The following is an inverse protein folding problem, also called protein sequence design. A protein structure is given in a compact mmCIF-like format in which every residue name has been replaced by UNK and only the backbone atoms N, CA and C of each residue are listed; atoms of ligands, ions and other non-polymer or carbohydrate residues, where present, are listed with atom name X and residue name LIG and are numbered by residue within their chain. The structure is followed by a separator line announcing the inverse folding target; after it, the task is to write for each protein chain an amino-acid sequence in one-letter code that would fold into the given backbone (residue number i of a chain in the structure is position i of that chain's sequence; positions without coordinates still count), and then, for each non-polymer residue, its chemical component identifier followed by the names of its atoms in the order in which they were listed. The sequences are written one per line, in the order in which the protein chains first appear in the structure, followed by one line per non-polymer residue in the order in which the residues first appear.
data_IF_921026852168
#
_entry.id   IF_921026852168
#
_cell.length_a   1.000
_cell.length_b   1.000
_cell.length_c   1.000
_cell.angle_alpha   90.00
_cell.angle_beta   90.00
_cell.angle_gamma   90.00
#
_symmetry.space_group_name_H-M   'P 1'
#
loop_
_entity.id
_entity.type
_entity.pdbx_description
1 polymer ?
#
# COMPACT_ATOMS: atom_id res chain seq x y z
N UNK A 1 77.26 -16.37 25.93
CA UNK A 1 77.41 -16.06 24.95
C UNK A 1 76.34 -16.71 23.79
N UNK A 2 76.41 -15.39 22.80
CA UNK A 2 75.56 -16.00 21.80
C UNK A 2 73.79 -16.72 21.74
N UNK A 3 72.80 -16.05 21.98
CA UNK A 3 71.91 -15.65 20.84
C UNK A 3 70.79 -16.46 19.85
N UNK A 4 70.19 -16.10 20.04
CA UNK A 4 68.95 -16.20 19.08
C UNK A 4 68.62 -17.17 17.99
N UNK A 5 67.58 -18.08 17.59
CA UNK A 5 66.95 -18.80 16.56
C UNK A 5 65.73 -18.59 16.72
N UNK A 6 64.94 -17.62 16.58
CA UNK A 6 63.68 -17.58 16.13
C UNK A 6 63.23 -18.26 14.89
N UNK A 7 62.10 -19.64 15.53
CA UNK A 7 61.33 -20.62 14.35
C UNK A 7 60.23 -19.52 14.34
N UNK A 8 60.12 -19.51 12.84
CA UNK A 8 58.59 -18.48 12.76
C UNK A 8 57.52 -19.75 12.17
N UNK A 9 56.97 -19.89 13.10
CA UNK A 9 55.89 -21.19 12.54
C UNK A 9 54.74 -20.58 11.58
N UNK A 10 54.36 -20.85 10.12
CA UNK A 10 53.44 -20.68 9.36
C UNK A 10 52.25 -21.40 9.22
N UNK A 11 51.29 -20.40 10.27
CA UNK A 11 50.04 -21.14 10.18
C UNK A 11 49.57 -20.26 8.75
N UNK A 12 48.86 -21.40 8.34
CA UNK A 12 48.07 -21.36 7.52
C UNK A 12 46.70 -20.97 8.13
N UNK A 13 46.23 -19.17 6.87
CA UNK A 13 44.45 -19.09 8.14
C UNK A 13 43.82 -19.52 6.32
N UNK A 14 43.00 -20.16 6.51
CA UNK A 14 41.95 -20.35 4.98
C UNK A 14 40.96 -19.91 5.41
N UNK A 15 41.26 -18.47 4.55
CA UNK A 15 40.23 -17.37 4.14
C UNK A 15 39.17 -17.90 3.52
N UNK A 16 38.18 -18.79 4.30
CA UNK A 16 36.60 -18.96 3.66
C UNK A 16 36.01 -17.61 3.47
N UNK A 17 36.05 -17.25 2.33
CA UNK A 17 35.46 -16.13 1.62
C UNK A 17 34.39 -16.58 1.67
N UNK A 18 33.46 -16.19 2.88
CA UNK A 18 32.06 -15.59 2.49
C UNK A 18 31.35 -14.62 1.58
N UNK A 19 31.38 -14.90 0.84
CA UNK A 19 30.40 -14.29 -0.28
C UNK A 19 29.08 -13.97 -0.34
N UNK A 20 29.32 -12.38 0.66
CA UNK A 20 28.19 -11.60 0.79
C UNK A 20 27.11 -11.60 -0.61
N UNK A 21 25.76 -12.68 -0.39
CA UNK A 21 24.70 -12.71 -1.33
C UNK A 21 24.52 -11.26 -1.71
N UNK A 22 24.86 -11.01 -3.14
CA UNK A 22 24.01 -10.40 -4.14
C UNK A 22 22.25 -10.32 -3.88
N UNK A 23 22.08 -9.24 -3.24
CA UNK A 23 20.64 -8.69 -3.35
C UNK A 23 20.15 -8.71 -4.28
N UNK A 24 18.85 -9.77 -4.50
CA UNK A 24 18.39 -9.74 -5.02
C UNK A 24 17.78 -8.81 -6.11
N UNK A 25 17.43 -8.54 -7.29
CA UNK A 25 17.42 -8.07 -8.46
C UNK A 25 15.78 -7.95 -7.82
N UNK A 26 14.79 -7.20 -7.38
CA UNK A 26 13.50 -7.24 -6.18
C UNK A 26 12.69 -8.01 -7.42
N UNK A 27 11.94 -9.25 -7.26
CA UNK A 27 11.48 -10.43 -8.08
C UNK A 27 9.70 -9.23 -7.85
N UNK A 28 9.16 -8.88 -8.79
CA UNK A 28 7.93 -8.52 -9.62
C UNK A 28 7.38 -9.22 -8.43
N UNK A 29 6.08 -8.58 -8.33
CA UNK A 29 5.38 -9.13 -6.77
C UNK A 29 4.68 -9.76 -7.91
N UNK A 30 3.73 -10.82 -6.97
CA UNK A 30 2.66 -11.47 -8.43
C UNK A 30 1.63 -10.80 -8.28
N UNK A 31 0.96 -11.02 -9.61
CA UNK A 31 -0.66 -10.20 -9.86
C UNK A 31 -1.47 -11.51 -9.47
N UNK A 32 -2.28 -11.05 -9.08
CA UNK A 32 -3.92 -11.49 -9.11
C UNK A 32 -4.77 -11.00 -9.78
N UNK A 33 -5.29 -11.78 -10.72
CA UNK A 33 -6.93 -11.12 -11.31
C UNK A 33 -8.42 -11.45 -11.05
N UNK A 34 -8.25 -12.88 -10.19
CA UNK A 34 -9.24 -13.45 -9.73
C UNK A 34 -10.38 -12.22 -9.42
N UNK A 35 -10.25 -11.08 -8.87
CA UNK A 35 -10.90 -10.64 -8.36
C UNK A 35 -11.76 -9.18 -9.81
N UNK A 36 -11.11 -9.77 -10.66
CA UNK A 36 -11.67 -8.18 -12.01
C UNK A 36 -12.66 -8.51 -12.10
N UNK A 37 -13.61 -7.42 -12.09
CA UNK A 37 -14.67 -7.43 -12.40
C UNK A 37 -14.98 -7.38 -14.32
N UNK A 38 -16.01 -8.05 -14.76
CA UNK A 38 -16.00 -7.85 -15.85
C UNK A 38 -16.57 -6.33 -16.92
N UNK A 39 -16.63 -6.25 -17.76
CA UNK A 39 -16.80 -5.28 -18.65
C UNK A 39 -18.16 -5.20 -18.52
N UNK A 40 -19.37 -3.93 -18.22
CA UNK A 40 -20.67 -3.82 -18.31
C UNK A 40 -20.64 -4.21 -19.84
N UNK A 41 -22.38 -4.55 -20.02
CA UNK A 41 -22.97 -5.20 -21.02
C UNK A 41 -22.99 -4.18 -22.32
N UNK A 42 -22.81 -2.69 -22.13
CA UNK A 42 -22.95 -1.56 -23.12
C UNK A 42 -21.63 -1.63 -23.14
N UNK A 43 -19.91 -1.93 -22.75
CA UNK A 43 -18.57 -1.79 -23.01
C UNK A 43 -18.58 -1.27 -24.86
N UNK A 44 -17.43 -0.73 -24.85
CA UNK A 44 -17.05 -0.11 -26.00
C UNK A 44 -15.76 -1.34 -26.80
N UNK A 45 -16.19 -2.38 -27.57
CA UNK A 45 -15.03 -3.10 -28.01
C UNK A 45 -13.73 -2.84 -27.84
N UNK A 46 -13.18 -3.38 -27.39
CA UNK A 46 -11.53 -3.46 -27.08
C UNK A 46 -11.03 -2.47 -26.35
N UNK A 47 -12.20 -1.71 -25.85
CA UNK A 47 -11.27 -0.68 -24.55
C UNK A 47 -11.12 -1.14 -23.32
N UNK A 48 -11.48 -2.27 -23.28
CA UNK A 48 -11.27 -2.72 -21.46
C UNK A 48 -10.52 -3.41 -21.38
N UNK A 49 -9.84 -3.21 -19.93
CA UNK A 49 -8.71 -4.05 -19.07
C UNK A 49 -8.73 -4.27 -17.80
N UNK A 50 -8.49 -5.35 -17.28
CA UNK A 50 -8.13 -4.93 -15.84
C UNK A 50 -6.72 -4.75 -14.88
N UNK A 51 -6.94 -3.76 -14.00
CA UNK A 51 -5.83 -3.45 -13.70
C UNK A 51 -5.51 -4.41 -12.07
N UNK A 52 -4.58 -4.89 -11.65
CA UNK A 52 -4.27 -5.38 -10.62
C UNK A 52 -3.09 -4.75 -9.81
N UNK A 53 -2.78 -4.02 -8.86
CA UNK A 53 -2.23 -3.33 -8.21
C UNK A 53 -1.96 -4.16 -6.73
N UNK A 54 -0.32 -4.55 -6.87
CA UNK A 54 -0.10 -4.19 -5.49
C UNK A 54 1.10 -3.31 -5.08
N UNK A 55 0.44 -2.95 -3.87
CA UNK A 55 0.91 -1.74 -3.19
C UNK A 55 1.56 -1.77 -1.75
N UNK A 56 2.45 -1.19 -1.66
CA UNK A 56 2.75 -1.26 -0.05
C UNK A 56 2.85 0.46 0.68
N UNK A 57 2.14 0.65 1.50
CA UNK A 57 1.90 1.89 1.87
C UNK A 57 2.21 2.63 3.47
N UNK A 58 2.40 3.28 3.73
CA UNK A 58 2.35 4.09 5.16
C UNK A 58 1.07 5.08 5.84
N UNK A 59 0.64 5.40 6.27
CA UNK A 59 0.00 6.65 6.59
C UNK A 59 0.59 7.26 7.67
N UNK A 60 0.66 8.36 7.80
CA UNK A 60 1.45 9.21 8.47
C UNK A 60 0.08 9.81 9.74
N UNK A 61 -0.64 10.07 10.85
CA UNK A 61 -1.12 10.63 11.20
C UNK A 61 -0.33 11.47 12.29
N UNK A 62 -0.59 12.37 12.20
CA UNK A 62 0.79 14.08 12.98
C UNK A 62 1.87 13.42 12.78
N UNK A 63 1.92 12.83 14.03
CA UNK A 63 3.59 12.47 14.77
C UNK A 63 3.97 10.87 14.15
N UNK A 64 2.56 10.45 14.71
CA UNK A 64 2.36 8.98 14.42
C UNK A 64 2.67 8.04 12.90
N UNK A 65 3.75 7.20 12.24
CA UNK A 65 3.63 6.70 11.00
C UNK A 65 3.11 5.26 12.07
N UNK A 66 2.32 4.60 10.28
CA UNK A 66 1.72 3.71 10.42
C UNK A 66 1.82 2.92 9.30
N UNK A 67 2.52 1.56 9.20
CA UNK A 67 2.73 0.54 8.32
C UNK A 67 1.45 0.08 7.78
N UNK A 68 1.15 0.26 6.70
CA UNK A 68 -0.19 -0.56 6.10
C UNK A 68 0.09 -2.13 5.15
N UNK A 69 1.71 -2.52 5.14
CA UNK A 69 1.99 -3.56 4.75
C UNK A 69 1.74 -3.96 3.15
N UNK A 70 1.38 -4.75 2.38
CA UNK A 70 0.48 -4.77 1.67
C UNK A 70 -0.64 -5.30 0.86
N UNK A 71 -1.08 -3.91 0.01
CA UNK A 71 -2.53 -3.65 0.00
C UNK A 71 -2.23 -3.98 -1.79
N UNK A 72 -3.67 -5.33 -1.94
CA UNK A 72 -3.84 -5.43 -3.22
C UNK A 72 -5.46 -4.98 -3.70
N UNK A 73 -5.26 -4.32 -4.30
CA UNK A 73 -6.52 -3.88 -5.17
C UNK A 73 -6.40 -3.99 -6.77
N UNK A 74 -8.10 -4.47 -7.68
CA UNK A 74 -8.20 -4.48 -8.65
C UNK A 74 -9.45 -4.21 -9.12
N UNK A 75 -9.31 -3.46 -10.36
CA UNK A 75 -10.61 -2.74 -11.03
C UNK A 75 -10.48 -2.81 -12.46
N UNK A 76 -11.62 -2.97 -13.23
CA UNK A 76 -11.77 -2.67 -14.30
C UNK A 76 -11.86 -1.29 -14.98
N UNK A 77 -11.31 -0.91 -16.06
CA UNK A 77 -11.73 0.02 -16.61
C UNK A 77 -11.94 0.08 -18.29
N UNK A 78 -12.23 1.34 -18.85
CA UNK A 78 -12.80 0.99 -20.46
C UNK A 78 -13.81 2.38 -20.77
N UNK A 79 -13.83 1.86 -22.07
CA UNK A 79 -15.09 3.08 -22.24
C UNK A 79 -16.60 2.59 -22.51
N UNK A 80 -17.73 3.51 -22.24
CA UNK A 80 -19.29 3.11 -22.68
C UNK A 80 -19.91 4.55 -23.42
N UNK A 81 -19.61 4.08 -24.68
CA UNK A 81 -20.30 5.25 -25.20
C UNK A 81 -19.12 6.21 -25.66
N UNK A 82 -18.11 6.01 -25.57
CA UNK A 82 -16.76 7.11 -26.07
C UNK A 82 -16.55 7.73 -24.51
N UNK A 83 -16.91 7.53 -23.13
CA UNK A 83 -16.69 7.95 -22.03
C UNK A 83 -16.17 7.05 -21.15
N UNK A 84 -15.42 7.48 -20.34
CA UNK A 84 -14.54 6.95 -19.27
C UNK A 84 -15.21 6.51 -18.38
N UNK A 85 -15.53 5.10 -18.04
CA UNK A 85 -15.93 4.13 -17.21
C UNK A 85 -15.12 2.98 -16.30
N UNK A 86 -15.52 2.81 -15.26
CA UNK A 86 -14.72 1.75 -14.54
C UNK A 86 -15.60 1.10 -13.54
N UNK A 87 -15.21 -0.10 -13.17
CA UNK A 87 -15.56 -1.06 -11.78
C UNK A 87 -15.00 -1.57 -10.55
N UNK A 88 -15.16 -1.36 -9.75
CA UNK A 88 -14.02 -1.60 -8.61
C UNK A 88 -14.12 -3.25 -8.73
N UNK A 89 -13.14 -3.93 -8.69
CA UNK A 89 -12.86 -5.15 -8.07
C UNK A 89 -12.90 -5.51 -6.53
N UNK A 90 -11.79 -5.28 -6.02
CA UNK A 90 -11.48 -5.71 -4.73
C UNK A 90 -10.44 -5.22 -4.27
N UNK A 91 -10.41 -4.42 -2.92
CA UNK A 91 -9.32 -3.97 -1.90
C UNK A 91 -8.93 -5.08 -1.01
N UNK A 92 -8.41 -5.94 -0.67
CA UNK A 92 -7.22 -6.92 0.15
C UNK A 92 -5.84 -6.12 0.79
N UNK A 93 -6.15 -6.52 2.14
CA UNK A 93 -5.23 -5.35 2.97
C UNK A 93 -4.94 -6.94 3.78
N UNK A 94 -4.22 -7.43 4.64
CA UNK A 94 -3.71 -7.99 5.43
C UNK A 94 -3.85 -6.95 6.74
N UNK A 95 -4.16 -7.37 8.09
CA UNK A 95 -4.42 -6.75 9.33
C UNK A 95 -3.20 -6.58 10.00
N UNK A 96 -2.55 -5.52 10.02
CA UNK A 96 -1.45 -4.63 10.50
C UNK A 96 -1.60 -4.09 11.54
N UNK A 97 0.02 -4.75 12.85
CA UNK A 97 -0.32 -4.08 14.26
C UNK A 97 -0.22 -2.45 13.71
N UNK A 98 -0.75 -2.08 14.59
CA UNK A 98 -1.12 -0.38 15.39
C UNK A 98 0.08 0.23 16.00
N UNK A 99 1.14 0.74 15.48
CA UNK A 99 1.96 1.28 16.88
C UNK A 99 1.52 1.77 17.72
N UNK A 100 1.74 1.94 19.09
CA UNK A 100 1.22 2.35 20.47
C UNK A 100 -0.22 1.70 21.02
N UNK A 101 -0.50 1.29 20.10
CA UNK A 101 -2.28 0.09 20.56
C UNK A 101 -1.71 -1.20 20.54
N UNK A 102 -0.46 -1.76 22.19
CA UNK A 102 -0.31 -2.88 22.21
C UNK A 102 -1.55 -4.29 21.95
N UNK A 103 -1.19 -5.29 20.91
CA UNK A 103 -1.88 -6.10 20.45
C UNK A 103 -3.23 -5.38 19.39
N UNK A 104 -3.42 -4.35 18.89
CA UNK A 104 -4.30 -4.06 18.26
C UNK A 104 -3.73 -3.87 16.78
N UNK A 105 -4.95 -4.57 15.92
CA UNK A 105 -4.63 -4.64 14.30
C UNK A 105 -5.24 -3.68 14.09
N UNK A 106 -4.73 -3.04 12.56
CA UNK A 106 -5.95 -2.46 11.37
C UNK A 106 -5.83 -3.16 10.67
N UNK A 107 -6.66 -3.11 9.59
CA UNK A 107 -7.36 -3.67 8.07
C UNK A 107 -8.38 -2.53 7.74
N UNK A 108 -7.73 -2.07 6.58
CA UNK A 108 -8.29 -1.14 5.27
C UNK A 108 -9.22 -2.35 4.45
N UNK A 109 -10.37 -1.52 4.41
CA UNK A 109 -11.64 -1.90 3.60
C UNK A 109 -11.92 -0.91 2.68
N UNK A 110 -12.61 -1.05 1.46
CA UNK A 110 -13.22 -0.35 0.28
C UNK A 110 -14.77 0.51 1.28
N UNK A 111 -14.45 1.81 1.15
CA UNK A 111 -15.13 2.58 1.42
C UNK A 111 -16.67 2.85 0.70
N UNK A 112 -16.58 2.41 -0.64
CA UNK A 112 -17.58 2.72 -1.23
C UNK A 112 -17.73 3.39 -2.79
N UNK A 113 -16.40 4.01 -2.55
CA UNK A 113 -16.14 5.02 -3.79
C UNK A 113 -14.79 5.06 -4.17
N UNK A 114 -14.78 4.86 -5.79
CA UNK A 114 -13.43 5.08 -6.36
C UNK A 114 -13.60 5.96 -7.58
N UNK A 115 -12.31 6.56 -7.89
CA UNK A 115 -12.31 7.18 -9.10
C UNK A 115 -10.99 6.96 -9.64
N UNK A 116 -10.01 6.08 -10.73
CA UNK A 116 -9.10 6.01 -11.32
C UNK A 116 -8.78 6.42 -12.22
N UNK A 117 -9.80 7.50 -13.36
CA UNK A 117 -9.55 8.57 -14.35
C UNK A 117 -8.57 9.61 -13.72
N UNK A 118 -7.36 8.63 -14.09
CA UNK A 118 -6.12 10.41 -13.98
C UNK A 118 -6.21 11.17 -14.69
N UNK A 119 -5.93 12.64 -14.15
CA UNK A 119 -5.81 13.82 -14.38
C UNK A 119 -4.66 14.91 -14.35
N UNK A 120 -4.60 16.02 -14.74
CA UNK A 120 -3.41 17.29 -14.10
C UNK A 120 -3.76 17.13 -12.89
N UNK A 121 -4.80 17.29 -12.29
CA UNK A 121 -4.84 17.76 -10.67
C UNK A 121 -4.67 16.41 -9.61
N UNK A 122 -5.09 14.94 -9.97
CA UNK A 122 -4.78 13.81 -9.40
C UNK A 122 -4.13 12.61 -10.21
N UNK A 123 -4.00 11.52 -9.59
CA UNK A 123 -3.72 10.34 -10.39
C UNK A 123 -5.36 9.68 -9.88
N UNK A 124 -5.87 9.67 -8.87
CA UNK A 124 -7.24 8.85 -8.54
C UNK A 124 -8.13 9.32 -6.94
N UNK A 125 -8.76 8.93 -6.60
CA UNK A 125 -9.64 8.74 -5.72
C UNK A 125 -9.93 7.48 -5.07
N UNK A 126 -10.16 6.94 -3.48
CA UNK A 126 -9.97 5.94 -3.04
C UNK A 126 -10.75 6.00 -1.63
N UNK A 127 -12.15 5.79 -1.58
CA UNK A 127 -12.77 5.88 -0.21
C UNK A 127 -12.33 4.51 0.85
N UNK A 128 -11.83 4.79 1.71
CA UNK A 128 -10.96 3.76 2.65
C UNK A 128 -11.67 3.69 3.53
N UNK A 129 -12.47 2.22 4.69
CA UNK A 129 -12.44 2.37 6.01
C UNK A 129 -11.40 1.99 7.00
N UNK A 130 -11.46 1.95 7.98
CA UNK A 130 -10.32 0.84 8.79
C UNK A 130 -10.87 0.53 9.95
N UNK A 131 -10.95 -0.82 10.08
CA UNK A 131 -11.52 -1.79 11.27
C UNK A 131 -10.15 -1.81 12.02
N UNK A 132 -10.61 -1.71 13.51
CA UNK A 132 -9.54 -1.77 14.66
C UNK A 132 -10.07 -3.20 15.66
N UNK A 133 -9.25 -4.10 15.88
CA UNK A 133 -9.11 -5.32 16.26
C UNK A 133 -8.29 -5.57 17.30
N UNK A 134 -9.49 -5.63 18.89
CA UNK A 134 -8.43 -5.78 20.23
C UNK A 134 -9.73 -6.64 20.63
N UNK A 135 -9.07 -7.43 21.37
CA UNK A 135 -10.55 -8.44 22.70
C UNK A 135 -11.13 -7.27 23.80
N UNK A 136 -10.23 -6.25 23.77
CA UNK A 136 -11.06 -4.88 24.51
C UNK A 136 -11.65 -3.97 24.17
N UNK A 137 -11.59 -3.92 22.84
CA UNK A 137 -12.62 -3.00 22.01
C UNK A 137 -13.84 -3.43 21.31
N UNK A 138 -15.00 -2.72 21.42
CA UNK A 138 -15.90 -3.10 20.20
C UNK A 138 -16.03 -4.11 19.20
N UNK A 139 -16.86 -4.37 18.60
CA UNK A 139 -16.69 -5.28 17.60
C UNK A 139 -16.64 -4.88 16.55
N UNK A 140 -17.29 -3.87 16.08
CA UNK A 140 -17.44 -2.40 15.04
C UNK A 140 -16.33 -1.67 15.56
N UNK A 141 -15.03 -1.92 15.90
CA UNK A 141 -14.47 -0.34 16.32
C UNK A 141 -13.52 -0.29 14.86
N UNK A 142 -14.11 1.00 14.49
CA UNK A 142 -13.29 1.41 12.88
C UNK A 142 -13.31 2.87 12.71
N UNK A 143 -12.28 3.32 12.51
CA UNK A 143 -11.86 4.18 11.78
C UNK A 143 -12.97 4.86 10.61
N UNK A 144 -13.82 5.91 10.60
CA UNK A 144 -14.90 6.25 9.54
C UNK A 144 -14.34 6.55 8.19
N UNK A 145 -14.96 7.08 7.19
CA UNK A 145 -14.32 6.74 5.92
C UNK A 145 -13.49 7.90 5.47
N UNK A 146 -11.94 7.81 5.17
CA UNK A 146 -11.28 8.27 4.75
C UNK A 146 -10.98 8.37 3.19
N UNK A 147 -11.50 9.68 3.07
CA UNK A 147 -10.84 9.83 1.39
C UNK A 147 -9.83 10.21 1.09
N UNK A 148 -9.31 9.30 0.22
CA UNK A 148 -8.11 9.44 -0.32
C UNK A 148 -8.25 10.34 -1.49
N UNK A 149 -7.04 11.67 -1.99
CA UNK A 149 -6.82 12.25 -3.55
C UNK A 149 -5.81 12.43 -3.26
N UNK A 150 -4.89 10.84 -3.96
CA UNK A 150 -3.64 11.22 -4.71
C UNK A 150 -3.29 11.73 -6.09
N UNK A 151 -1.84 12.02 -5.62
CA UNK A 151 -1.21 12.27 -6.70
C UNK A 151 0.23 11.49 -6.84
N UNK A 152 1.08 12.21 -7.91
CA UNK A 152 2.64 11.46 -8.39
C UNK A 152 3.75 11.83 -6.79
N UNK A 153 3.83 10.52 -6.50
CA UNK A 153 4.88 10.85 -5.40
C UNK A 153 6.08 11.27 -6.33
N UNK A 154 6.68 12.39 -6.53
CA UNK A 154 8.47 12.59 -7.17
C UNK A 154 9.26 12.17 -6.10
N UNK A 155 8.96 11.44 -5.22
CA UNK A 155 10.48 10.56 -4.86
C UNK A 155 10.84 9.04 -5.50
N UNK A 156 9.13 9.06 -6.00
CA UNK A 156 9.10 7.31 -6.93
C UNK A 156 8.33 7.95 -8.42
N UNK A 157 9.29 8.42 -9.31
CA UNK A 157 8.45 8.61 -10.06
C UNK A 157 8.10 7.26 -11.17
N UNK A 158 6.48 7.31 -11.99
CA UNK A 158 6.39 6.24 -12.88
C UNK A 158 7.74 5.78 -13.69
N UNK A 159 7.36 4.52 -13.59
CA UNK A 159 8.34 3.63 -14.64
C UNK A 159 7.71 2.52 -15.19
N UNK A 160 7.84 2.25 -16.76
CA UNK A 160 7.34 0.98 -17.12
C UNK A 160 8.45 -0.09 -17.36
N UNK A 161 8.25 -0.97 -16.22
CA UNK A 161 8.96 -2.60 -16.21
C UNK A 161 8.88 -3.25 -17.40
N UNK A 162 7.97 -3.36 -17.99
CA UNK A 162 7.67 -4.31 -18.69
C UNK A 162 6.33 -3.96 -20.09
N UNK A 163 6.32 -4.04 -21.15
CA UNK A 163 5.57 -3.61 -22.38
C UNK A 163 4.81 -4.91 -22.79
N UNK A 164 5.33 -6.09 -21.83
CA UNK A 164 3.88 -7.00 -22.59
C UNK A 164 4.57 -8.73 -21.39
N UNK A 165 3.49 -8.76 -20.34
CA UNK A 165 2.56 -7.93 -20.12
C UNK A 165 2.73 -6.28 -19.64
N UNK A 166 1.96 -5.09 -19.91
CA UNK A 166 2.20 -3.78 -19.46
C UNK A 166 2.45 -3.66 -17.95
N UNK A 167 3.34 -3.87 -17.24
CA UNK A 167 3.67 -3.76 -15.96
C UNK A 167 4.26 -2.28 -15.72
N UNK A 168 3.33 -1.01 -14.91
CA UNK A 168 4.39 -0.26 -14.65
C UNK A 168 4.30 -0.07 -12.92
N UNK A 169 5.58 0.42 -12.03
CA UNK A 169 5.77 1.25 -10.91
C UNK A 169 6.17 2.88 -10.51
N UNK A 170 5.37 2.87 -9.36
CA UNK A 170 5.23 4.38 -9.57
C UNK A 170 4.92 4.64 -8.00
N UNK A 171 5.12 5.68 -7.44
CA UNK A 171 4.81 6.20 -5.82
C UNK A 171 3.23 7.12 -6.05
N UNK A 172 2.54 7.20 -4.99
CA UNK A 172 1.70 8.12 -5.05
C UNK A 172 1.44 8.77 -3.71
N UNK A 173 1.06 9.79 -3.18
CA UNK A 173 1.06 10.47 -2.24
C UNK A 173 -0.48 11.73 -2.00
N UNK A 174 -0.85 11.15 -1.13
CA UNK A 174 -1.86 11.95 0.12
C UNK A 174 -1.50 13.05 0.61
N UNK A 175 -1.15 13.96 0.45
CA UNK A 175 -0.78 15.11 1.34
C UNK A 175 -1.86 15.81 2.54
N UNK A 176 -3.02 15.69 2.33
CA UNK A 176 -4.46 16.66 2.61
C UNK A 176 -5.01 15.43 3.02
N UNK A 177 -4.81 14.06 4.02
CA UNK A 177 -5.48 13.61 4.13
C UNK A 177 -6.42 13.83 5.49
N UNK A 178 -7.67 13.84 5.58
CA UNK A 178 -8.64 14.25 6.80
C UNK A 178 -8.27 12.55 7.19
N UNK A 179 -8.26 12.38 8.74
CA UNK A 179 -8.62 10.96 9.19
C UNK A 179 -9.78 11.23 10.21
N UNK A 180 -11.25 10.68 10.50
CA UNK A 180 -11.75 10.73 11.11
C UNK A 180 -11.65 10.25 12.43
N UNK A 181 -12.66 10.91 13.82
CA UNK A 181 -12.68 9.68 14.94
C UNK A 181 -13.01 8.29 14.64
N UNK A 182 -13.02 7.38 15.65
CA UNK A 182 -13.34 6.00 15.69
C UNK A 182 -14.61 5.90 16.13
N UNK A 183 -14.97 5.36 15.40
CA UNK A 183 -16.76 4.45 15.91
C UNK A 183 -16.77 2.85 15.89
N UNK A 184 -17.70 2.63 17.08
CA UNK A 184 -18.11 1.26 17.64
C UNK A 184 -16.65 0.58 18.39
N UNK A 185 -15.83 1.50 18.84
CA UNK A 185 -15.00 1.47 19.77
C UNK A 185 -15.33 0.66 20.84
N UNK A 186 -16.52 0.97 21.44
CA UNK A 186 -16.56 0.65 23.30
C UNK A 186 -16.07 1.94 24.31
N UNK A 187 -16.15 1.69 25.74
CA UNK A 187 -15.85 2.27 26.53
C UNK A 187 -14.59 2.86 26.39
N UNK A 188 -13.36 1.97 25.50
CA UNK A 188 -12.41 2.52 25.20
C UNK A 188 -12.20 3.51 24.08
N UNK A 189 -13.09 4.03 22.92
CA UNK A 189 -12.63 4.73 22.28
C UNK A 189 -12.30 5.98 22.16
N UNK A 190 -12.46 6.51 23.02
CA UNK A 190 -11.69 7.92 23.38
C UNK A 190 -10.15 7.96 23.96
N UNK A 191 -10.36 6.90 24.54
CA UNK A 191 -8.58 6.44 24.79
C UNK A 191 -7.53 5.95 23.40
N UNK A 192 -8.03 5.00 22.51
CA UNK A 192 -8.25 4.90 21.18
C UNK A 192 -7.68 6.23 20.17
N UNK A 193 -8.72 6.91 20.61
CA UNK A 193 -8.78 8.24 19.53
C UNK A 193 -7.47 8.89 20.21
N UNK A 194 -7.54 9.23 21.19
CA UNK A 194 -6.80 9.81 21.45
C UNK A 194 -4.83 9.75 21.44
N UNK A 195 -4.98 8.12 21.49
CA UNK A 195 -3.57 7.71 20.95
C UNK A 195 -3.39 7.34 19.58
N UNK A 196 -4.08 7.57 18.53
CA UNK A 196 -4.14 7.16 17.43
C UNK A 196 -4.44 9.07 16.62
N UNK A 197 -4.03 10.24 17.32
CA UNK A 197 -4.23 11.27 17.28
C UNK A 197 -5.23 11.83 16.66
N UNK A 198 -6.58 11.27 16.36
CA UNK A 198 -7.99 10.91 15.93
C UNK A 198 -8.82 12.12 16.29
N UNK A 199 -9.63 12.68 16.29
CA UNK A 199 -9.65 12.93 14.60
C UNK A 199 -8.82 13.53 14.53
N UNK A 200 -8.26 13.99 12.91
CA UNK A 200 -6.98 14.55 12.37
C UNK A 200 -7.66 15.86 10.99
N UNK A 201 -7.34 16.79 10.91
CA UNK A 201 -7.82 17.22 10.11
C UNK A 201 -7.02 17.15 8.74
N UNK A 202 -7.22 17.56 7.91
CA UNK A 202 -6.42 17.53 6.17
C UNK A 202 -5.45 19.05 6.83
N UNK A 203 -4.79 18.25 6.20
CA UNK A 203 -2.84 18.73 6.37
C UNK A 203 -2.06 18.60 7.25
N UNK A 204 -2.51 17.97 8.11
CA UNK A 204 -1.85 16.97 9.51
C UNK A 204 -1.51 15.63 9.22
N UNK A 205 -1.77 14.86 8.38
CA UNK A 205 -2.04 14.01 7.95
C UNK A 205 -0.99 13.41 6.20
N UNK A 206 -0.32 12.68 6.09
CA UNK A 206 -0.17 12.33 4.86
C UNK A 206 -0.40 10.41 4.46
N UNK A 207 -0.62 10.46 3.50
CA UNK A 207 -0.62 8.63 2.90
C UNK A 207 0.46 8.80 1.93
N UNK A 208 1.30 7.76 2.31
CA UNK A 208 2.27 7.59 1.06
C UNK A 208 2.09 5.72 0.66
N UNK A 209 1.97 5.78 -0.88
CA UNK A 209 2.37 4.02 -1.53
C UNK A 209 3.19 4.58 -2.20
N UNK A 210 3.62 3.23 -2.64
CA UNK A 210 4.64 2.55 -3.90
C UNK A 210 3.89 1.50 -4.28
N UNK A 211 3.36 1.77 -5.57
CA UNK A 211 2.54 0.52 -6.00
C UNK A 211 3.07 -0.04 -7.13
N UNK A 212 3.38 -1.39 -7.84
CA UNK A 212 3.37 -2.09 -9.02
C UNK A 212 1.91 -2.57 -9.40
N UNK A 213 1.87 -2.12 -10.21
CA UNK A 213 0.08 -2.49 -11.79
C UNK A 213 1.07 -3.04 -12.59
N UNK A 214 0.30 -4.09 -12.66
CA UNK A 214 -0.17 -5.03 -14.46
C UNK A 214 -1.83 -5.11 -15.29
N UNK A 215 -1.68 -5.17 -16.34
CA UNK A 215 -2.70 -4.72 -17.15
C UNK A 215 -3.00 -6.08 -17.57
N UNK A 216 -4.50 -5.90 -17.65
CA UNK A 216 -5.00 -7.42 -18.45
C UNK A 216 -5.89 -7.35 -19.64
N UNK A 217 -5.90 -6.75 -20.72
CA UNK A 217 -6.98 -7.06 -21.70
C UNK A 217 -8.30 -8.04 -21.30
N UNK A 218 -9.70 -7.23 -21.43
CA UNK A 218 -10.58 -8.08 -21.16
C UNK A 218 -11.70 -8.22 -22.12
#
# INVERSE_FOLDING_TARGET
MKLLALGAAAAAVAALGVVPGTASADELPTFDFSDCPAPPANADPGTWRCEAFVSQGKLTIRDTELPLGEMRLTFSEGRVNGEYAQVFGALRHEPVRVPGLAGTTLQLHYGGYSDFQSNDERRGELDVYATLRHPLLGKDCRIGVIHTVVHDDPAVPPTVLSTNPTTVHFGVVDPDLAVPATTGCGPLGRLVDRRLGLPSPSGENTFHQTTYVRYKPL
#
